data_IF_962773457946
#
_entry.id   IF_962773457946
#
_cell.length_a   1.000
_cell.length_b   1.000
_cell.length_c   1.000
_cell.angle_alpha   90.00
_cell.angle_beta   90.00
_cell.angle_gamma   90.00
#
_symmetry.space_group_name_H-M   'P 1'
#
loop_
_entity.id
_entity.type
_entity.pdbx_description
1 polymer ?
#
# COMPACT_ATOMS: atom_id res chain seq x y z
N UNK A 1 11.48 40.72 -1.69
CA UNK A 1 11.36 40.25 -3.12
C UNK A 1 12.22 39.34 -3.41
N UNK A 2 12.17 38.47 -2.75
CA UNK A 2 12.06 36.69 -2.99
C UNK A 2 11.47 35.86 -2.17
N UNK A 3 10.17 36.18 -1.77
CA UNK A 3 9.11 34.79 -1.52
C UNK A 3 8.90 35.13 -3.35
N UNK A 4 9.08 33.92 -3.78
CA UNK A 4 8.69 32.76 -4.47
C UNK A 4 8.99 31.91 -4.76
N UNK A 5 8.77 30.68 -4.80
CA UNK A 5 9.07 29.36 -5.53
C UNK A 5 10.71 28.70 -4.94
N UNK A 6 10.67 27.97 -4.52
CA UNK A 6 10.04 26.53 -4.29
C UNK A 6 9.85 25.58 -3.09
N UNK A 7 9.36 24.45 -2.16
CA UNK A 7 9.52 23.60 -1.15
C UNK A 7 10.66 22.21 -1.10
N UNK A 8 11.67 22.31 -1.43
CA UNK A 8 12.58 21.28 -1.18
C UNK A 8 13.47 21.42 -0.79
N UNK A 9 13.77 21.93 0.18
CA UNK A 9 14.93 21.89 1.02
C UNK A 9 14.86 21.54 2.62
N UNK A 10 13.90 20.42 3.26
CA UNK A 10 13.15 20.44 4.26
C UNK A 10 12.79 19.16 4.53
N UNK A 11 13.24 17.63 3.86
CA UNK A 11 12.82 16.31 4.70
C UNK A 11 14.16 15.85 5.65
N UNK A 12 14.40 15.15 6.54
CA UNK A 12 15.44 14.96 7.32
C UNK A 12 16.14 13.91 6.58
N UNK A 13 15.16 13.05 5.91
CA UNK A 13 15.71 12.19 4.75
C UNK A 13 16.24 12.32 3.92
N UNK A 14 16.74 13.51 3.26
CA UNK A 14 17.27 14.27 1.92
C UNK A 14 19.09 14.67 2.49
N UNK A 15 18.71 15.07 4.01
CA UNK A 15 19.95 15.32 4.48
C UNK A 15 20.64 13.78 4.87
N UNK A 16 19.76 13.24 5.22
CA UNK A 16 20.91 11.67 5.89
C UNK A 16 21.39 10.90 4.48
N UNK A 17 20.54 10.94 3.30
CA UNK A 17 20.89 10.17 2.47
C UNK A 17 22.50 11.21 1.62
N UNK A 18 22.35 12.14 1.93
CA UNK A 18 23.16 13.25 1.17
C UNK A 18 24.68 12.80 2.16
N UNK A 19 24.30 12.34 3.45
CA UNK A 19 25.44 12.63 4.09
C UNK A 19 25.97 10.80 3.97
N UNK A 20 25.24 10.58 3.93
CA UNK A 20 25.75 8.69 3.38
C UNK A 20 26.59 8.97 2.36
N UNK A 21 26.00 9.13 0.96
CA UNK A 21 26.40 9.27 -0.30
C UNK A 21 28.00 10.10 -0.30
N UNK A 22 28.20 11.17 0.86
CA UNK A 22 29.31 12.12 0.65
C UNK A 22 30.81 10.76 1.77
N UNK A 23 29.85 9.71 2.46
CA UNK A 23 31.00 8.81 3.31
C UNK A 23 31.13 9.53 4.54
N UNK A 24 30.68 10.50 4.74
CA UNK A 24 30.48 10.94 6.55
C UNK A 24 29.14 10.10 7.28
N UNK A 25 30.11 8.91 7.47
CA UNK A 25 29.20 7.77 8.19
C UNK A 25 28.75 7.79 9.81
N UNK A 26 29.23 9.30 10.54
CA UNK A 26 28.94 9.76 11.90
C UNK A 26 27.73 10.16 11.82
N UNK A 27 26.55 10.29 11.22
CA UNK A 27 25.47 10.48 11.80
C UNK A 27 24.24 9.57 10.96
N UNK A 28 24.10 7.99 11.88
CA UNK A 28 23.43 7.38 12.34
C UNK A 28 22.01 8.00 12.71
N UNK A 29 22.27 8.71 13.35
CA UNK A 29 21.25 10.26 13.72
C UNK A 29 20.04 10.32 13.22
N UNK A 30 21.06 11.48 11.80
CA UNK A 30 20.12 11.46 10.98
C UNK A 30 19.01 10.59 10.11
N UNK A 31 19.51 9.31 9.91
CA UNK A 31 18.96 8.01 9.35
C UNK A 31 18.00 7.90 10.59
N UNK A 32 18.26 7.80 11.39
CA UNK A 32 17.21 7.12 13.01
C UNK A 32 16.38 8.49 12.70
N UNK A 33 16.47 9.98 12.87
CA UNK A 33 15.62 10.83 13.29
C UNK A 33 14.65 10.90 11.44
N UNK A 34 14.64 10.42 10.40
CA UNK A 34 14.25 10.22 9.65
C UNK A 34 12.86 8.96 9.19
N UNK A 35 13.71 8.01 10.36
CA UNK A 35 12.75 6.69 10.57
C UNK A 35 11.78 7.07 11.78
N UNK A 36 12.08 7.86 12.48
CA UNK A 36 10.95 8.50 13.42
C UNK A 36 10.81 9.49 13.41
N UNK A 37 10.58 10.17 12.68
CA UNK A 37 9.62 11.31 12.19
C UNK A 37 8.19 11.22 11.53
N UNK A 38 8.17 9.79 11.07
CA UNK A 38 7.01 9.31 10.12
C UNK A 38 7.40 7.90 10.20
N UNK A 39 7.35 6.99 10.58
CA UNK A 39 7.61 5.98 10.80
C UNK A 39 6.92 4.99 9.40
N UNK A 40 5.85 5.40 9.34
CA UNK A 40 4.72 4.23 8.05
C UNK A 40 5.56 4.74 6.94
N UNK A 41 6.10 6.39 6.55
CA UNK A 41 6.21 6.57 5.17
C UNK A 41 7.46 6.02 4.63
N UNK A 42 7.12 6.61 3.64
CA UNK A 42 8.42 6.07 2.14
C UNK A 42 9.87 6.25 2.28
N UNK A 43 9.88 7.79 2.80
CA UNK A 43 11.18 7.88 3.59
C UNK A 43 11.48 7.34 4.93
N UNK A 44 10.95 6.75 5.79
CA UNK A 44 11.11 6.02 7.08
C UNK A 44 11.25 4.57 6.33
N UNK A 45 10.83 3.70 5.80
CA UNK A 45 11.24 2.43 5.04
C UNK A 45 12.16 2.71 4.80
N UNK A 46 12.71 3.83 3.29
CA UNK A 46 13.91 3.89 3.09
C UNK A 46 15.39 4.04 3.57
N UNK A 47 14.84 4.83 5.46
CA UNK A 47 16.18 5.43 5.85
C UNK A 47 16.53 3.61 7.12
N UNK A 48 15.23 2.91 6.52
CA UNK A 48 15.83 1.72 7.46
C UNK A 48 16.46 0.51 6.80
N UNK A 49 16.24 0.69 5.59
CA UNK A 49 16.75 -0.07 4.62
C UNK A 49 18.50 0.23 4.63
N UNK A 50 18.61 2.03 4.48
CA UNK A 50 19.76 2.22 4.42
C UNK A 50 20.53 2.32 5.74
N UNK A 51 19.93 2.19 7.04
CA UNK A 51 20.46 2.17 8.21
C UNK A 51 20.85 0.35 8.26
N UNK A 52 19.70 -0.54 7.93
CA UNK A 52 20.14 -1.90 7.83
C UNK A 52 21.54 -2.86 6.99
N UNK A 53 21.43 -1.84 5.69
CA UNK A 53 22.92 -1.76 4.84
C UNK A 53 24.06 -1.35 4.89
N UNK A 54 23.85 -0.35 6.26
CA UNK A 54 25.30 0.03 6.95
C UNK A 54 25.10 -0.87 8.59
N UNK A 55 24.80 -1.69 8.80
CA UNK A 55 24.34 -2.81 9.86
C UNK A 55 24.01 -2.08 11.10
N UNK A 56 22.66 -1.46 11.12
CA UNK A 56 22.24 -0.94 12.77
C UNK A 56 20.80 -1.45 12.93
N UNK A 57 20.24 -2.29 14.02
CA UNK A 57 19.28 -2.91 13.99
C UNK A 57 17.93 -1.62 14.19
N UNK A 58 16.84 -1.66 13.54
CA UNK A 58 15.50 -1.17 13.56
C UNK A 58 15.01 -1.11 15.15
N UNK A 59 14.44 0.03 15.53
CA UNK A 59 13.43 -0.51 17.17
C UNK A 59 12.30 -0.92 16.66
N UNK A 60 12.32 -1.83 17.68
CA UNK A 60 10.59 -2.23 17.60
C UNK A 60 9.34 -1.28 18.35
N UNK A 61 8.29 -1.00 18.00
CA UNK A 61 7.75 -0.57 18.36
C UNK A 61 6.46 -0.73 18.67
N UNK A 62 6.80 -2.05 19.38
CA UNK A 62 5.66 -2.86 20.12
C UNK A 62 5.35 -2.57 21.68
N UNK A 63 4.60 -1.47 21.64
CA UNK A 63 3.84 -1.13 22.98
C UNK A 63 2.82 0.08 22.96
N UNK A 64 1.28 -0.18 22.62
CA UNK A 64 0.43 0.77 23.01
C UNK A 64 -0.95 0.12 22.58
N UNK A 65 -2.04 -0.12 23.65
CA UNK A 65 -3.24 -0.34 22.98
C UNK A 65 -4.47 1.30 23.13
N UNK A 66 -5.35 1.18 22.06
CA UNK A 66 -6.21 2.30 21.82
C UNK A 66 -7.41 2.15 22.62
N UNK A 67 -8.18 0.92 23.09
CA UNK A 67 -9.32 0.92 23.92
C UNK A 67 -9.17 0.54 25.32
N UNK A 68 -10.78 1.41 25.95
CA UNK A 68 -10.76 1.04 27.02
C UNK A 68 -11.68 0.11 27.40
N UNK A 69 -11.59 -0.39 29.06
CA UNK A 69 -12.31 -1.49 29.19
C UNK A 69 -13.39 -2.05 28.49
N UNK A 70 -14.54 -0.59 28.57
CA UNK A 70 -15.89 -1.35 27.90
C UNK A 70 -15.67 -1.45 26.08
N UNK A 71 -15.14 -0.88 25.62
CA UNK A 71 -14.92 -1.31 24.39
C UNK A 71 -14.24 -2.32 23.78
N UNK A 72 -13.50 -2.99 24.75
CA UNK A 72 -12.87 -4.19 24.94
C UNK A 72 -13.80 -5.66 24.63
N UNK A 73 -15.08 -4.99 25.32
CA UNK A 73 -16.21 -6.15 25.92
C UNK A 73 -17.01 -6.03 24.55
N UNK A 74 -17.28 -5.03 23.53
CA UNK A 74 -18.48 -4.54 22.72
C UNK A 74 -17.45 -5.36 21.78
N UNK A 75 -16.20 -4.53 21.62
CA UNK A 75 -15.21 -5.44 20.43
C UNK A 75 -15.16 -7.26 20.65
N UNK A 76 -15.38 -7.77 21.65
CA UNK A 76 -15.35 -9.07 21.95
C UNK A 76 -16.77 -9.57 21.56
N UNK A 77 -17.60 -9.02 21.96
CA UNK A 77 -18.46 -9.97 21.33
C UNK A 77 -19.42 -9.31 20.05
N UNK A 78 -18.62 -8.21 19.19
CA UNK A 78 -18.44 -8.44 18.06
C UNK A 78 -17.63 -9.26 17.41
N UNK A 79 -16.30 -9.09 17.02
CA UNK A 79 -15.71 -10.10 16.82
C UNK A 79 -16.11 -11.39 17.04
N UNK A 80 -17.18 -11.65 18.00
CA UNK A 80 -17.94 -13.30 18.72
C UNK A 80 -19.33 -13.63 17.41
N UNK A 81 -19.97 -12.60 16.96
CA UNK A 81 -20.76 -12.37 15.95
C UNK A 81 -20.01 -12.58 14.48
N UNK A 82 -18.77 -11.90 14.24
CA UNK A 82 -18.02 -12.48 12.54
C UNK A 82 -17.81 -13.45 13.14
N UNK A 83 -17.07 -13.97 13.80
CA UNK A 83 -16.71 -15.76 14.19
C UNK A 83 -17.70 -16.47 13.60
N UNK A 84 -18.65 -15.98 14.16
CA UNK A 84 -20.14 -16.83 14.02
C UNK A 84 -20.56 -16.83 12.83
N UNK A 85 -20.51 -15.45 12.10
CA UNK A 85 -21.34 -15.76 10.86
C UNK A 85 -22.64 -15.07 10.95
N UNK A 86 -22.79 -14.00 11.57
CA UNK A 86 -24.02 -13.80 12.21
C UNK A 86 -24.14 -12.05 11.63
N UNK A 87 -24.26 -11.67 10.76
CA UNK A 87 -23.64 -10.65 9.76
C UNK A 87 -24.89 -9.80 10.05
N UNK A 88 -26.02 -10.63 9.86
CA UNK A 88 -27.20 -9.90 9.43
C UNK A 88 -27.71 -9.31 11.02
N UNK A 89 -27.31 -9.75 12.20
CA UNK A 89 -28.00 -9.31 13.77
C UNK A 89 -26.39 -8.74 14.22
N UNK A 90 -25.56 -8.65 13.73
CA UNK A 90 -24.59 -7.66 13.63
C UNK A 90 -24.94 -6.71 12.95
N UNK A 91 -25.55 -6.36 12.08
CA UNK A 91 -26.38 -5.58 11.11
C UNK A 91 -28.01 -4.50 12.17
N UNK A 92 -28.12 -5.49 12.38
CA UNK A 92 -29.37 -4.87 13.19
C UNK A 92 -28.86 -4.18 14.44
N UNK A 93 -27.74 -4.54 14.83
CA UNK A 93 -27.53 -4.32 16.42
C UNK A 93 -26.55 -2.86 16.43
N UNK A 94 -25.96 -2.84 14.65
CA UNK A 94 -24.88 -1.45 14.37
C UNK A 94 -26.12 -0.52 14.05
N UNK A 95 -26.75 -0.60 13.36
CA UNK A 95 -27.88 0.58 12.31
C UNK A 95 -28.64 1.31 13.20
N UNK A 96 -29.69 0.44 13.87
CA UNK A 96 -30.09 1.45 15.29
C UNK A 96 -30.19 2.04 16.08
N UNK A 97 -28.98 1.20 16.87
CA UNK A 97 -28.87 1.35 18.75
C UNK A 97 -27.38 1.91 19.18
N UNK A 98 -26.75 2.18 18.24
CA UNK A 98 -25.31 3.00 18.77
C UNK A 98 -25.66 4.15 18.75
N UNK A 99 -25.76 5.14 20.00
CA UNK A 99 -25.50 6.72 20.06
C UNK A 99 -24.18 7.06 19.54
N UNK A 100 -23.82 7.47 18.37
CA UNK A 100 -22.86 7.89 17.67
C UNK A 100 -22.75 9.00 17.92
N UNK A 101 -22.80 9.59 19.00
CA UNK A 101 -22.81 11.20 19.36
C UNK A 101 -21.37 11.29 19.80
N UNK A 102 -20.23 10.64 20.09
CA UNK A 102 -19.25 10.75 20.54
C UNK A 102 -17.96 10.17 18.84
N UNK A 103 -16.68 10.65 18.43
CA UNK A 103 -15.80 10.43 17.73
C UNK A 103 -15.22 8.69 17.76
N UNK A 104 -15.47 8.61 19.15
CA UNK A 104 -15.03 7.30 19.02
C UNK A 104 -15.88 6.18 18.84
N UNK A 105 -17.15 6.51 19.04
CA UNK A 105 -17.90 5.18 18.54
C UNK A 105 -18.32 4.84 17.00
N UNK A 106 -18.10 6.22 16.26
CA UNK A 106 -18.09 5.89 14.91
C UNK A 106 -16.70 5.50 14.32
N UNK A 107 -15.52 5.36 15.31
CA UNK A 107 -14.66 5.13 14.62
C UNK A 107 -14.52 3.33 14.71
N UNK A 108 -14.80 2.85 16.36
CA UNK A 108 -15.31 1.79 16.31
C UNK A 108 -16.43 0.88 15.65
N UNK A 109 -17.19 1.37 15.03
CA UNK A 109 -18.02 1.28 14.54
C UNK A 109 -17.26 1.34 12.52
N UNK A 110 -17.40 2.40 12.29
CA UNK A 110 -16.24 1.90 11.47
C UNK A 110 -15.15 0.36 11.36
N UNK A 111 -14.48 0.57 12.10
CA UNK A 111 -13.56 -0.40 12.02
C UNK A 111 -14.51 -2.15 12.25
N UNK A 112 -15.48 -1.84 13.12
CA UNK A 112 -16.15 -3.11 12.54
C UNK A 112 -16.99 -3.44 11.64
N UNK A 113 -17.23 -2.74 10.37
CA UNK A 113 -18.34 -2.59 9.16
C UNK A 113 -16.68 -2.80 8.29
N UNK A 114 -15.89 -2.27 8.77
CA UNK A 114 -14.35 -2.66 7.64
C UNK A 114 -13.86 -4.29 7.25
N UNK A 115 -14.42 -5.06 8.74
CA UNK A 115 -14.27 -6.12 8.84
C UNK A 115 -15.65 -6.91 8.08
N UNK A 116 -16.86 -6.79 7.88
CA UNK A 116 -17.78 -7.03 7.16
C UNK A 116 -17.42 -7.28 6.58
N UNK A 117 -17.10 -5.86 5.44
CA UNK A 117 -16.73 -5.35 4.38
C UNK A 117 -16.47 -6.80 3.92
N UNK A 118 -14.98 -6.42 4.07
CA UNK A 118 -14.15 -8.07 4.05
C UNK A 118 -14.83 -9.40 3.82
N UNK A 119 -15.39 -9.88 4.88
CA UNK A 119 -16.66 -10.89 4.55
C UNK A 119 -17.39 -11.44 3.79
N UNK A 120 -17.67 -10.32 3.14
CA UNK A 120 -18.60 -9.52 1.65
C UNK A 120 -18.31 -10.09 0.74
N UNK A 121 -16.69 -9.87 0.30
CA UNK A 121 -16.22 -9.73 -0.64
C UNK A 121 -16.16 -8.37 -1.15
N UNK A 122 -16.56 -7.43 -0.48
CA UNK A 122 -16.70 -6.00 -0.91
C UNK A 122 -14.94 -5.39 -0.16
N UNK A 123 -13.91 -5.97 -0.61
CA UNK A 123 -12.55 -5.00 0.19
C UNK A 123 -12.54 -3.84 -0.37
N UNK A 124 -12.65 -3.24 -1.37
CA UNK A 124 -12.55 -2.06 -1.24
C UNK A 124 -13.41 -0.95 -0.32
N UNK A 125 -14.69 -1.45 0.25
CA UNK A 125 -15.19 -0.86 1.55
C UNK A 125 -14.54 -1.15 2.89
N UNK A 126 -13.88 -2.11 2.89
CA UNK A 126 -13.34 -2.62 3.43
C UNK A 126 -11.86 -1.45 4.28
N UNK A 127 -11.54 -1.32 2.97
CA UNK A 127 -10.19 -0.37 2.60
C UNK A 127 -10.75 1.08 3.36
N UNK A 128 -11.54 1.49 2.72
CA UNK A 128 -12.22 2.73 2.42
C UNK A 128 -12.64 3.25 4.50
N UNK A 129 -13.59 2.17 5.06
CA UNK A 129 -13.63 2.03 6.49
C UNK A 129 -12.53 2.33 7.43
N UNK A 130 -11.81 1.68 6.80
CA UNK A 130 -10.04 1.56 7.80
C UNK A 130 -9.13 2.85 7.24
N UNK A 131 -9.68 3.09 6.32
CA UNK A 131 -8.98 4.41 5.82
C UNK A 131 -9.44 5.60 6.91
N UNK A 132 -11.07 5.52 7.00
CA UNK A 132 -11.32 6.60 7.84
C UNK A 132 -11.02 6.74 9.29
N UNK A 133 -11.00 5.22 10.04
CA UNK A 133 -10.76 5.07 11.20
C UNK A 133 -9.42 5.40 11.30
N UNK A 134 -8.13 5.42 10.41
CA UNK A 134 -6.92 5.79 10.37
C UNK A 134 -6.63 7.43 10.38
N UNK A 135 -7.95 7.81 9.32
CA UNK A 135 -7.88 9.58 9.32
C UNK A 135 -8.25 10.09 11.01
N UNK A 136 -9.55 9.39 11.38
CA UNK A 136 -9.77 10.18 12.69
C UNK A 136 -8.77 9.37 14.11
N UNK A 137 -8.06 8.39 14.18
CA UNK A 137 -6.91 7.79 15.14
C UNK A 137 -5.58 8.74 14.82
N UNK A 138 -5.42 9.26 13.39
CA UNK A 138 -4.26 11.08 13.37
C UNK A 138 -2.81 9.86 14.17
N UNK A 139 -3.16 8.74 14.04
CA UNK A 139 -1.00 8.12 14.19
C UNK A 139 -0.21 8.92 14.12
N UNK A 140 0.80 9.11 15.03
CA UNK A 140 2.40 9.27 14.24
C UNK A 140 2.58 8.94 13.32
N UNK A 141 2.67 7.71 13.51
CA UNK A 141 3.05 6.49 12.79
C UNK A 141 1.57 5.54 12.35
N UNK A 142 1.61 5.36 11.31
CA UNK A 142 0.85 4.17 10.69
C UNK A 142 1.47 2.51 11.33
N UNK A 143 2.35 2.86 11.66
CA UNK A 143 2.79 1.12 12.47
C UNK A 143 2.73 1.53 14.16
N UNK A 144 2.24 2.41 14.69
CA UNK A 144 1.93 2.72 15.82
C UNK A 144 0.25 1.88 16.56
N UNK A 145 -0.36 1.39 14.95
CA UNK A 145 -1.51 1.17 14.89
C UNK A 145 -2.11 -0.44 15.55
N UNK A 146 -2.65 -1.01 16.11
CA UNK A 146 -2.83 -2.30 16.25
C UNK A 146 -2.71 -3.34 14.51
N UNK A 147 -1.55 -4.34 14.44
CA UNK A 147 -1.82 -5.15 13.58
C UNK A 147 -2.88 -5.27 12.86
N UNK A 148 -4.18 -5.49 13.35
CA UNK A 148 -5.53 -6.09 12.99
C UNK A 148 -5.96 -4.75 12.16
N UNK A 149 -6.04 -3.84 12.76
CA UNK A 149 -6.60 -2.44 11.55
C UNK A 149 -5.45 -2.08 10.38
N UNK A 150 -4.07 -2.59 10.46
CA UNK A 150 -2.97 -2.81 9.19
C UNK A 150 -3.25 -3.58 8.39
N UNK A 151 -3.60 -4.77 8.95
CA UNK A 151 -4.66 -5.82 7.92
C UNK A 151 -5.70 -5.41 7.04
N UNK A 152 -6.93 -4.65 7.61
CA UNK A 152 -7.67 -4.01 6.97
C UNK A 152 -7.32 -3.21 6.08
N UNK A 153 -6.09 -1.95 6.15
CA UNK A 153 -5.50 -1.34 5.05
C UNK A 153 -5.02 -1.65 4.25
N UNK A 154 -4.23 -3.30 4.91
CA UNK A 154 -3.57 -3.39 3.89
C UNK A 154 -3.69 -5.29 3.68
N UNK A 155 -4.98 -5.15 3.05
CA UNK A 155 -5.49 -6.79 2.75
C UNK A 155 -4.55 -7.84 1.85
N UNK A 156 -4.63 -9.16 1.85
CA UNK A 156 -4.00 -10.16 0.70
C UNK A 156 -5.13 -10.64 -0.04
N UNK A 157 -6.50 -9.64 -0.60
CA UNK A 157 -7.25 -10.08 -2.03
C UNK A 157 -6.20 -10.79 -3.10
N UNK A 158 -7.37 -11.48 -3.43
CA UNK A 158 -6.99 -12.59 -5.12
C UNK A 158 -5.41 -12.95 -4.26
N UNK A 159 -5.44 -13.57 -3.46
CA UNK A 159 -3.78 -14.34 -3.55
C UNK A 159 -3.79 -15.50 -3.82
N UNK A 160 -4.91 -16.28 -4.58
CA UNK A 160 -4.69 -17.34 -5.25
C UNK A 160 -4.27 -17.22 -6.81
N UNK A 161 -5.21 -16.19 -7.15
CA UNK A 161 -5.00 -15.40 -8.87
C UNK A 161 -3.40 -14.98 -8.58
N UNK A 162 -3.11 -14.22 -7.99
CA UNK A 162 -1.73 -13.79 -7.89
C UNK A 162 -0.55 -14.92 -7.75
N UNK A 163 -0.74 -15.92 -6.49
CA UNK A 163 -0.12 -16.82 -6.34
C UNK A 163 0.20 -17.59 -7.69
N UNK A 164 -0.98 -18.45 -8.13
CA UNK A 164 -0.73 -19.15 -9.81
C UNK A 164 0.06 -18.45 -10.63
N UNK A 165 -0.34 -17.07 -11.06
CA UNK A 165 0.52 -16.34 -12.04
C UNK A 165 2.11 -16.33 -11.54
N UNK A 166 2.41 -15.88 -10.39
CA UNK A 166 3.66 -15.99 -10.05
C UNK A 166 4.46 -17.11 -10.17
N UNK A 167 3.69 -18.63 -10.15
CA UNK A 167 4.35 -19.94 -9.91
C UNK A 167 4.50 -20.50 -11.02
N UNK A 168 4.10 -19.66 -12.22
CA UNK A 168 4.27 -20.03 -13.86
C UNK A 168 5.32 -19.87 -14.30
N UNK A 169 6.12 -18.84 -13.93
CA UNK A 169 7.59 -17.99 -14.49
C UNK A 169 8.56 -17.60 -13.61
N UNK A 170 9.76 -17.14 -13.14
CA UNK A 170 10.22 -16.32 -12.33
C UNK A 170 10.43 -14.92 -13.09
N UNK A 171 9.44 -14.14 -11.65
CA UNK A 171 8.88 -13.09 -11.99
C UNK A 171 10.99 -12.28 -11.13
N UNK A 172 10.83 -10.71 -11.97
CA UNK A 172 11.73 -9.68 -11.13
C UNK A 172 10.72 -9.14 -9.84
N UNK A 173 9.49 -9.32 -9.38
CA UNK A 173 8.88 -8.95 -8.52
C UNK A 173 8.17 -10.04 -7.93
N UNK A 174 7.91 -9.78 -6.78
CA UNK A 174 7.29 -10.54 -5.99
C UNK A 174 5.36 -9.88 -5.33
N UNK A 175 5.26 -11.18 -4.84
CA UNK A 175 3.47 -10.80 -4.34
C UNK A 175 3.33 -9.96 -3.61
N UNK A 176 3.88 -9.17 -3.10
CA UNK A 176 3.99 -8.29 -2.68
C UNK A 176 3.87 -7.08 -2.91
N UNK A 177 4.71 -6.39 -4.34
CA UNK A 177 4.17 -5.44 -5.06
C UNK A 177 3.11 -5.76 -5.80
N UNK A 178 2.64 -7.08 -6.34
CA UNK A 178 1.33 -6.73 -6.97
C UNK A 178 0.46 -6.28 -6.01
N UNK A 179 0.03 -6.79 -4.77
CA UNK A 179 -0.94 -6.60 -3.95
C UNK A 179 -0.45 -4.43 -3.73
N UNK A 180 0.51 -4.02 -3.84
CA UNK A 180 0.77 -2.50 -3.44
C UNK A 180 0.20 -2.34 -4.86
N UNK A 181 0.32 -2.29 -5.97
CA UNK A 181 0.00 -1.98 -7.13
C UNK A 181 -1.70 -1.55 -7.15
N UNK A 182 -2.41 -2.96 -6.83
CA UNK A 182 -3.82 -3.18 -6.81
C UNK A 182 -4.33 -1.92 -5.48
N UNK A 183 -3.76 -2.15 -4.61
CA UNK A 183 -4.20 -0.92 -3.69
C UNK A 183 -4.34 0.11 -4.00
N UNK A 184 -3.14 0.99 -4.74
CA UNK A 184 -2.93 1.96 -4.92
C UNK A 184 -3.74 2.63 -6.29
N UNK A 185 -3.98 1.48 -7.50
CA UNK A 185 -4.82 1.73 -8.69
C UNK A 185 -5.82 1.94 -8.08
N UNK A 186 -6.58 1.34 -7.15
CA UNK A 186 -8.41 0.78 -7.03
C UNK A 186 -8.83 0.78 -5.63
N UNK A 187 -7.91 0.36 -5.07
CA UNK A 187 -8.23 -0.07 -3.50
C UNK A 187 -8.91 -1.59 -3.75
N UNK A 188 -8.59 -2.63 -4.56
CA UNK A 188 -9.54 -3.90 -5.05
C UNK A 188 -10.84 -3.52 -5.13
N UNK A 189 -11.17 -2.35 -5.81
CA UNK A 189 -12.43 -2.16 -6.90
C UNK A 189 -12.13 -2.57 -8.09
N UNK A 190 -12.73 -3.59 -8.15
CA UNK A 190 -13.35 -4.32 -9.79
C UNK A 190 -13.69 -4.09 -10.56
N UNK A 191 -14.55 -2.82 -10.31
CA UNK A 191 -15.64 -2.13 -11.04
C UNK A 191 -14.83 -0.75 -11.40
N UNK A 192 -13.69 -0.80 -10.95
CA UNK A 192 -13.33 0.88 -10.84
C UNK A 192 -13.02 1.65 -12.46
N UNK A 193 -13.00 2.22 -12.62
CA UNK A 193 -13.03 3.31 -14.10
C UNK A 193 -12.65 5.16 -14.10
N UNK A 194 -11.10 4.79 -14.49
CA UNK A 194 -10.98 6.41 -14.63
C UNK A 194 -11.20 7.17 -15.28
N UNK A 195 -11.11 8.55 -15.24
CA UNK A 195 -11.43 9.60 -16.69
C UNK A 195 -10.64 9.28 -17.78
N UNK A 196 -9.28 8.63 -17.52
CA UNK A 196 -8.34 7.91 -18.89
C UNK A 196 -8.54 7.19 -19.13
N UNK A 197 -10.08 6.34 -19.18
CA UNK A 197 -10.31 4.97 -19.40
C UNK A 197 -9.65 3.96 -19.13
N UNK A 198 -8.90 3.73 -17.75
CA UNK A 198 -8.66 2.91 -17.19
C UNK A 198 -9.58 1.98 -16.19
N UNK A 199 -9.08 0.92 -16.26
CA UNK A 199 -10.68 -0.18 -15.66
C UNK A 199 -9.88 -1.43 -14.94
N UNK A 200 -10.53 -1.27 -14.26
CA UNK A 200 -10.63 -2.71 -12.87
C UNK A 200 -9.29 -2.44 -11.73
N UNK A 201 -9.35 -3.68 -11.37
CA UNK A 201 -8.23 -3.63 -10.12
C UNK A 201 -7.16 -2.76 -10.68
N UNK A 202 -6.51 -3.13 -11.31
CA UNK A 202 -5.01 -2.84 -11.36
C UNK A 202 -5.09 -1.44 -12.57
N UNK A 203 -5.75 -0.73 -12.67
CA UNK A 203 -6.54 0.16 -13.96
C UNK A 203 -5.61 0.05 -15.29
N UNK A 204 -5.87 -0.99 -15.93
CA UNK A 204 -5.38 -1.14 -16.98
C UNK A 204 -6.06 -0.19 -18.49
N UNK A 205 -5.41 0.66 -18.96
CA UNK A 205 -5.94 0.85 -20.43
C UNK A 205 -5.99 -0.31 -21.42
N UNK A 206 -7.88 -0.51 -22.24
CA UNK A 206 -8.07 -1.83 -22.62
C UNK A 206 -6.77 -1.57 -24.28
N UNK A 207 -6.40 -1.01 -24.43
CA UNK A 207 -5.24 -1.01 -25.49
C UNK A 207 -3.87 -1.40 -25.14
N UNK A 208 -3.62 -1.01 -23.68
CA UNK A 208 -2.24 -1.88 -23.35
C UNK A 208 -2.92 -3.28 -22.55
N UNK A 209 -3.97 -3.64 -22.66
CA UNK A 209 -4.19 -4.59 -21.93
C UNK A 209 -4.24 -5.80 -22.74
N UNK A 210 -4.82 -5.49 -24.43
CA UNK A 210 -4.81 -6.04 -25.25
C UNK A 210 -3.78 -6.63 -26.25
N UNK A 211 -2.66 -5.38 -26.20
CA UNK A 211 -1.63 -5.85 -26.57
C UNK A 211 -0.30 -6.66 -25.64
N UNK A 212 -0.65 -6.08 -24.29
CA UNK A 212 0.56 -7.32 -23.59
C UNK A 212 -0.40 -8.94 -23.59
N UNK A 213 -1.69 -9.07 -23.73
CA UNK A 213 -1.80 -10.49 -23.91
C UNK A 213 -2.39 -11.20 -25.27
N UNK A 214 -1.71 -10.42 -26.18
CA UNK A 214 -1.81 -10.44 -28.09
C UNK A 214 -3.19 -11.25 -27.78
N UNK A 215 -4.39 -10.44 -27.62
CA UNK A 215 -5.92 -10.87 -27.88
C UNK A 215 -6.85 -9.24 -27.72
N UNK A 216 -7.80 -9.02 -28.26
CA UNK A 216 -8.57 -7.95 -28.29
C UNK A 216 -9.57 -8.14 -26.65
N UNK A 217 -9.17 -7.54 -25.61
CA UNK A 217 -10.06 -7.31 -24.73
C UNK A 217 -11.30 -6.34 -24.74
N UNK A 218 -12.54 -6.47 -24.23
CA UNK A 218 -13.30 -6.62 -23.86
C UNK A 218 -13.45 -5.15 -22.39
N UNK A 219 -14.34 -4.10 -22.47
CA UNK A 219 -14.52 -3.63 -21.16
C UNK A 219 -15.02 -4.04 -20.07
N UNK A 220 -15.56 -5.36 -20.60
CA UNK A 220 -16.24 -5.91 -19.55
C UNK A 220 -15.60 -7.00 -18.86
N UNK A 221 -14.20 -7.45 -19.63
CA UNK A 221 -13.39 -8.82 -19.58
C UNK A 221 -12.56 -7.90 -18.51
N UNK A 222 -11.92 -6.94 -18.65
CA UNK A 222 -11.11 -6.16 -17.85
C UNK A 222 -11.72 -5.41 -16.49
N UNK A 223 -12.90 -6.16 -16.43
CA UNK A 223 -13.46 -5.58 -15.04
C UNK A 223 -13.21 -7.45 -14.08
N UNK A 224 -13.49 -8.15 -14.90
CA UNK A 224 -13.13 -9.65 -14.39
C UNK A 224 -11.99 -9.37 -13.40
N UNK A 225 -11.73 -10.05 -12.38
CA UNK A 225 -10.38 -9.36 -11.52
C UNK A 225 -9.30 -10.44 -11.83
N UNK A 226 -9.42 -11.89 -12.52
CA UNK A 226 -8.56 -12.83 -13.10
C UNK A 226 -7.96 -12.12 -14.42
N UNK A 227 -8.66 -11.67 -14.98
CA UNK A 227 -8.06 -11.27 -16.60
C UNK A 227 -7.37 -10.13 -16.58
N UNK A 228 -7.63 -8.91 -15.40
CA UNK A 228 -6.94 -7.64 -15.14
C UNK A 228 -6.22 -8.58 -14.10
N UNK A 229 -6.03 -8.91 -13.12
CA UNK A 229 -4.77 -9.21 -12.78
C UNK A 229 -3.66 -9.65 -13.60
N UNK A 230 -4.38 -11.13 -14.28
CA UNK A 230 -3.47 -11.40 -15.43
C UNK A 230 -2.74 -10.54 -16.27
N UNK A 231 -3.48 -9.91 -16.66
CA UNK A 231 -2.78 -8.81 -17.96
C UNK A 231 -1.92 -7.70 -17.16
N UNK A 232 -2.41 -7.35 -16.05
CA UNK A 232 -1.43 -6.53 -15.26
C UNK A 232 0.15 -6.44 -14.57
N UNK A 233 -0.30 -8.11 -14.49
CA UNK A 233 0.85 -8.66 -14.30
C UNK A 233 2.11 -9.02 -15.20
N UNK A 234 1.56 -9.41 -16.55
CA UNK A 234 2.34 -9.38 -17.79
C UNK A 234 2.92 -8.28 -17.94
N UNK A 235 1.77 -7.09 -18.03
CA UNK A 235 2.23 -5.53 -17.99
C UNK A 235 3.59 -5.41 -17.27
N UNK A 236 3.16 -5.07 -16.22
CA UNK A 236 4.34 -5.41 -15.11
C UNK A 236 5.82 -5.74 -15.37
N UNK A 237 5.88 -7.12 -15.77
CA UNK A 237 6.63 -8.06 -16.25
C UNK A 237 7.78 -7.14 -17.53
N UNK A 238 7.01 -6.84 -18.54
CA UNK A 238 7.55 -6.29 -19.52
C UNK A 238 8.52 -5.29 -18.80
N UNK A 239 7.36 -4.17 -18.02
CA UNK A 239 7.94 -2.64 -17.43
C UNK A 239 9.56 -3.48 -16.93
N UNK A 240 9.32 -4.10 -16.21
CA UNK A 240 10.46 -4.93 -15.53
C UNK A 240 12.03 -5.21 -15.93
N UNK A 241 11.62 -6.02 -17.92
CA UNK A 241 12.26 -6.07 -17.96
C UNK A 241 12.96 -5.31 -18.80
N UNK A 242 12.45 -4.09 -18.89
CA UNK A 242 12.50 -2.76 -20.12
C UNK A 242 13.21 -1.85 -18.99
N UNK A 243 12.93 -1.86 -17.73
CA UNK A 243 13.51 -0.84 -16.82
C UNK A 243 14.80 -1.48 -15.38
N UNK A 244 14.79 -2.72 -15.45
CA UNK A 244 15.34 -3.17 -14.61
C UNK A 244 15.10 -3.22 -13.28
N UNK A 245 14.90 -1.68 -12.42
CA UNK A 245 14.20 -1.29 -11.20
C UNK A 245 13.14 -1.09 -11.20
N UNK A 246 12.47 -1.71 -9.57
CA UNK A 246 10.91 -1.33 -9.57
C UNK A 246 10.67 0.64 -9.48
N UNK A 247 11.67 1.10 -9.33
CA UNK A 247 11.03 2.56 -9.29
C UNK A 247 10.60 2.89 -10.42
N UNK A 248 11.80 2.38 -11.97
CA UNK A 248 11.38 2.76 -12.95
C UNK A 248 10.70 2.10 -13.79
N UNK A 249 9.92 0.99 -13.49
CA UNK A 249 8.66 -0.16 -13.98
C UNK A 249 7.45 0.96 -13.34
N UNK A 250 7.62 1.04 -11.91
CA UNK A 250 6.81 1.63 -11.02
C UNK A 250 5.96 3.45 -11.89
N UNK A 251 6.93 4.11 -12.44
CA UNK A 251 6.73 5.18 -12.36
C UNK A 251 6.38 4.78 -14.16
N UNK A 252 6.48 4.04 -14.98
CA UNK A 252 6.48 3.49 -16.03
C UNK A 252 5.24 2.99 -16.53
N UNK A 253 4.27 2.68 -15.14
CA UNK A 253 3.33 1.91 -15.38
C UNK A 253 1.94 2.96 -14.99
N UNK A 254 1.89 3.91 -14.48
CA UNK A 254 1.14 5.52 -14.32
C UNK A 254 1.88 6.27 -14.98
N UNK A 255 3.15 6.54 -15.30
CA UNK A 255 3.51 7.61 -16.37
C UNK A 255 3.79 7.12 -17.86
N UNK A 256 3.63 6.34 -18.03
CA UNK A 256 3.92 5.27 -19.42
C UNK A 256 5.26 5.28 -20.05
N UNK A 257 5.77 4.14 -20.37
CA UNK A 257 7.30 3.79 -20.64
C UNK A 257 8.02 4.44 -21.47
N UNK A 258 7.34 5.19 -22.46
CA UNK A 258 8.24 6.07 -23.31
C UNK A 258 8.30 7.80 -22.59
N UNK A 259 7.29 8.27 -21.46
CA UNK A 259 7.95 9.38 -21.21
C UNK A 259 8.60 9.04 -19.95
N UNK A 260 8.92 8.40 -19.19
CA UNK A 260 9.64 7.43 -18.12
C UNK A 260 11.07 7.16 -18.96
N UNK A 261 11.09 6.78 -20.35
CA UNK A 261 12.34 6.11 -20.65
C UNK A 261 12.93 7.95 -21.22
N UNK A 262 12.45 9.23 -21.68
CA UNK A 262 13.02 10.27 -21.87
C UNK A 262 13.55 10.62 -20.63
N UNK A 263 12.88 11.17 -19.58
CA UNK A 263 13.17 11.50 -17.89
C UNK A 263 14.49 10.65 -18.09
N UNK A 264 14.76 9.10 -18.38
CA UNK A 264 15.99 8.87 -17.62
C UNK A 264 17.04 9.03 -18.24
N UNK A 265 16.60 9.54 -19.93
CA UNK A 265 17.45 9.53 -20.61
C UNK A 265 18.26 10.58 -20.75
N UNK A 266 17.23 12.00 -20.23
CA UNK A 266 17.93 13.71 -20.26
C UNK A 266 18.52 13.53 -19.25
N UNK A 267 18.38 12.44 -17.99
CA UNK A 267 19.69 12.93 -16.81
C UNK A 267 19.91 11.38 -16.48
N UNK A 268 20.83 10.79 -17.15
CA UNK A 268 21.30 9.65 -16.90
C UNK A 268 22.18 9.06 -16.08
N UNK A 269 22.52 9.98 -15.26
CA UNK A 269 23.59 10.56 -13.83
C UNK A 269 22.91 10.28 -12.66
N UNK A 270 21.25 10.40 -12.54
CA UNK A 270 20.60 10.58 -11.44
C UNK A 270 20.64 9.41 -11.07
N UNK A 271 20.80 9.24 -9.41
CA UNK A 271 20.24 7.91 -8.96
C UNK A 271 18.80 8.20 -8.82
N UNK A 272 18.37 6.44 -8.51
CA UNK A 272 16.87 6.09 -8.61
C UNK A 272 16.26 7.28 -7.69
N UNK A 273 16.85 7.43 -6.32
CA UNK A 273 15.82 8.54 -5.07
C UNK A 273 16.09 9.65 -5.86
N UNK A 274 16.70 10.30 -6.41
CA UNK A 274 16.98 11.56 -6.97
C UNK A 274 16.07 11.75 -8.27
N UNK A 275 15.99 10.45 -9.11
CA UNK A 275 15.11 10.29 -10.24
C UNK A 275 13.66 10.75 -9.97
N UNK A 276 13.28 9.42 -8.56
CA UNK A 276 11.92 10.17 -8.44
C UNK A 276 11.33 11.31 -7.89
N UNK A 277 12.03 12.26 -7.32
CA UNK A 277 12.15 13.56 -6.72
C UNK A 277 12.02 14.26 -8.03
N UNK A 278 12.72 14.02 -9.11
CA UNK A 278 12.76 14.62 -10.16
C UNK A 278 11.67 14.85 -11.58
N UNK A 279 10.73 13.44 -11.23
CA UNK A 279 9.94 12.82 -11.82
C UNK A 279 8.56 14.29 -12.19
N UNK A 280 8.33 14.78 -13.57
CA UNK A 280 7.83 16.16 -13.54
C UNK A 280 6.70 16.12 -13.50
N UNK A 281 5.70 14.74 -13.46
CA UNK A 281 4.00 14.38 -13.38
C UNK A 281 3.99 14.47 -11.62
N UNK A 282 3.83 15.77 -10.81
CA UNK A 282 3.25 14.92 -9.66
C UNK A 282 2.36 13.89 -9.36
N UNK A 283 1.46 13.44 -10.09
CA UNK A 283 0.47 12.42 -10.02
C UNK A 283 1.59 10.96 -10.21
N UNK A 284 2.35 11.00 -10.69
CA UNK A 284 3.39 9.97 -11.24
C UNK A 284 4.38 9.90 -9.54
N UNK A 285 4.95 11.06 -9.55
CA UNK A 285 5.84 10.71 -8.40
C UNK A 285 4.76 10.53 -7.06
N UNK A 286 3.97 10.76 -6.83
CA UNK A 286 2.96 10.62 -5.69
C UNK A 286 2.59 9.17 -5.73
N UNK A 287 2.28 8.82 -7.03
CA UNK A 287 2.19 7.07 -7.09
C UNK A 287 2.89 6.26 -6.94
N UNK A 288 4.81 6.66 -7.31
CA UNK A 288 5.21 5.70 -6.81
C UNK A 288 5.88 5.75 -5.55
N UNK A 289 5.87 7.19 -4.49
CA UNK A 289 6.10 6.91 -3.29
C UNK A 289 4.72 5.79 -2.54
N UNK A 290 3.27 6.44 -2.90
CA UNK A 290 2.43 5.25 -2.20
C UNK A 290 2.90 4.04 -2.64
N UNK A 291 3.15 3.73 -3.89
CA UNK A 291 3.17 2.13 -4.11
C UNK A 291 4.38 1.81 -3.58
N UNK A 292 5.64 2.42 -3.50
CA UNK A 292 6.68 1.92 -2.50
C UNK A 292 6.52 1.73 -1.21
N UNK A 293 5.30 2.85 -0.90
CA UNK A 293 5.16 2.89 1.10
C UNK A 293 4.07 1.65 1.16
N UNK A 294 3.29 1.40 0.24
CA UNK A 294 1.92 -0.07 0.47
C UNK A 294 2.99 -1.08 0.04
N UNK A 295 3.81 -1.52 -1.01
CA UNK A 295 4.95 -2.57 -0.83
C UNK A 295 5.46 -2.86 0.67
N UNK A 296 6.40 -1.75 1.47
CA UNK A 296 6.88 -1.95 2.36
C UNK A 296 5.92 -2.41 3.53
N UNK A 297 4.88 -2.42 3.72
CA UNK A 297 3.85 -2.22 4.29
C UNK A 297 3.29 -4.23 3.93
N UNK A 298 3.04 -4.57 2.88
CA UNK A 298 2.92 -5.48 2.74
C UNK A 298 4.22 -6.82 3.01
N UNK A 299 5.17 -6.20 2.92
CA UNK A 299 6.12 -6.69 3.37
C UNK A 299 6.46 -6.64 4.89
N UNK A 300 6.45 -5.55 5.74
CA UNK A 300 6.42 -5.60 6.84
C UNK A 300 5.12 -6.47 7.45
N UNK A 301 4.05 -6.65 7.25
CA UNK A 301 3.21 -7.42 7.43
C UNK A 301 3.59 -8.66 7.51
N UNK A 302 3.93 -9.23 6.28
CA UNK A 302 3.69 -10.79 5.80
C UNK A 302 5.18 -10.89 5.30
N UNK A 303 6.22 -10.56 5.24
CA UNK A 303 7.24 -11.00 4.77
C UNK A 303 8.28 -11.88 5.82
N UNK A 304 7.60 -12.08 6.94
CA UNK A 304 8.47 -12.62 8.19
C UNK A 304 7.52 -13.75 8.46
N UNK A 305 7.63 -15.14 8.10
CA UNK A 305 7.23 -16.26 8.35
C UNK A 305 6.90 -16.35 9.95
N UNK A 306 7.79 -15.84 10.93
CA UNK A 306 7.85 -15.94 12.33
C UNK A 306 6.58 -14.63 13.00
N UNK A 307 6.30 -13.56 12.21
CA UNK A 307 5.14 -12.70 12.45
C UNK A 307 4.18 -13.19 12.17
N UNK A 308 3.84 -14.22 11.48
CA UNK A 308 2.65 -15.18 11.37
C UNK A 308 1.52 -15.87 12.36
N UNK A 309 2.23 -15.95 13.43
CA UNK A 309 1.63 -16.96 15.09
C UNK A 309 0.68 -16.28 15.35
N UNK A 310 -0.31 -15.45 14.70
CA UNK A 310 -0.87 -14.45 15.69
C UNK A 310 -2.80 -14.91 14.85
N UNK A 311 -2.45 -15.16 13.25
CA UNK A 311 -3.96 -15.57 13.18
C UNK A 311 -4.24 -16.23 12.58
N UNK A 312 -4.43 -17.63 12.41
CA UNK A 312 -4.31 -18.54 11.62
C UNK A 312 -5.01 -18.59 9.89
N UNK A 313 -4.56 -18.38 8.67
CA UNK A 313 -4.87 -17.90 7.49
C UNK A 313 -5.60 -18.97 6.94
N UNK A 314 -6.86 -19.92 8.23
CA UNK A 314 -7.39 -20.90 7.57
C UNK A 314 -9.32 -19.89 7.59
N UNK A 315 -8.93 -18.84 7.89
CA UNK A 315 -10.76 -18.33 7.73
C UNK A 315 -10.69 -17.73 6.85
N UNK A 316 -10.31 -17.42 5.53
CA UNK A 316 -10.85 -16.75 4.31
C UNK A 316 -10.28 -17.19 3.24
N UNK A 317 -10.63 -18.33 3.34
CA UNK A 317 -10.40 -19.34 1.62
C UNK A 317 -11.86 -19.64 2.00
#
# INVERSE_FOLDING_TARGET
FLLEVKPYLASSYYRAWASYVLGLFYDALLLQDAAQLQPGSYYAFRARELLADAGANPIDGSEKRPFDETGRELESFLHTLICLGLYNELEEILVPGLPLSQAQDRMKYQYILSHVSYVRGEPHEGIRLAENVLEAVAPQSILDLPRELLVLLYPRVYGDVIGELLSREPKKFDYHLVLALMREESRYNRSARSPQGALGLMQLIPATASWILDRELSTQELTNPAINIEAAVAYLDYLFDRFETLEYAVASYNGGPNTVARWIRTNPELSVEKFIEEIPYGETRNFVKRVYTSYMMYNYLYGDPSAVRGFDDDSLN
#
